data_IF_001842449675
#
_entry.id   IF_001842449675
#
_cell.length_a   1.000
_cell.length_b   1.000
_cell.length_c   1.000
_cell.angle_alpha   90.00
_cell.angle_beta   90.00
_cell.angle_gamma   90.00
#
_symmetry.space_group_name_H-M   'P 1'
#
loop_
_entity.id
_entity.type
_entity.pdbx_description
1 polymer ?
#
# COMPACT_ATOMS: atom_id res chain seq x y z
N UNK A 1 12.25 -5.14 -35.14
CA UNK A 1 12.36 -4.09 -34.52
C UNK A 1 11.66 -3.08 -34.01
N UNK A 2 10.66 -2.84 -32.36
CA UNK A 2 9.75 -2.18 -32.55
C UNK A 2 9.75 -0.84 -31.79
N UNK A 3 10.43 0.08 -31.85
CA UNK A 3 10.86 1.80 -31.24
C UNK A 3 10.05 2.26 -30.66
N UNK A 4 10.59 2.36 -29.27
CA UNK A 4 10.11 3.86 -28.68
C UNK A 4 8.91 4.30 -28.28
N UNK A 5 8.26 4.75 -26.96
CA UNK A 5 7.41 5.54 -25.98
C UNK A 5 7.12 5.90 -25.08
N UNK A 6 7.90 4.85 -23.50
CA UNK A 6 7.68 5.21 -22.60
C UNK A 6 8.23 5.46 -21.51
N UNK A 7 9.42 6.29 -22.20
CA UNK A 7 10.22 6.43 -21.15
C UNK A 7 11.52 7.94 -21.45
N UNK A 8 10.83 9.16 -20.95
CA UNK A 8 11.42 10.10 -21.08
C UNK A 8 10.68 11.46 -20.45
N UNK A 9 9.94 11.05 -19.48
CA UNK A 9 9.17 12.64 -19.18
C UNK A 9 8.30 11.98 -17.83
N UNK A 10 8.04 10.98 -17.61
CA UNK A 10 7.53 10.93 -15.95
C UNK A 10 8.34 10.31 -14.96
N UNK A 11 9.62 9.53 -15.67
CA UNK A 11 11.06 9.69 -14.65
C UNK A 11 11.94 11.26 -13.77
N UNK A 12 11.71 11.96 -15.31
CA UNK A 12 12.52 13.20 -14.76
C UNK A 12 10.99 14.04 -13.58
N UNK A 13 10.08 14.20 -13.99
CA UNK A 13 9.10 14.31 -13.30
C UNK A 13 8.91 14.14 -11.42
N UNK A 14 9.18 12.73 -11.15
CA UNK A 14 9.62 11.57 -10.17
C UNK A 14 11.08 11.81 -9.65
N UNK A 15 12.09 12.07 -10.17
CA UNK A 15 13.13 12.30 -10.34
C UNK A 15 13.43 13.78 -9.52
N UNK A 16 12.47 14.85 -10.48
CA UNK A 16 12.55 16.29 -9.67
C UNK A 16 11.69 16.51 -8.52
N UNK A 17 10.83 15.99 -8.24
CA UNK A 17 9.57 15.94 -6.94
C UNK A 17 10.26 14.97 -6.07
N UNK A 18 11.42 14.07 -5.87
CA UNK A 18 12.45 13.64 -5.32
C UNK A 18 13.05 14.35 -4.73
N UNK A 19 13.74 15.07 -5.58
CA UNK A 19 15.25 15.92 -5.69
C UNK A 19 14.69 17.22 -4.72
N UNK A 20 13.60 17.66 -4.94
CA UNK A 20 12.70 18.66 -4.22
C UNK A 20 11.94 18.38 -2.81
N UNK A 21 12.28 17.15 -2.30
CA UNK A 21 11.68 16.49 -1.12
C UNK A 21 13.23 16.33 -0.49
N UNK A 22 14.13 15.86 -1.07
CA UNK A 22 15.51 15.31 -1.04
C UNK A 22 16.59 16.85 -0.44
N UNK A 23 15.64 17.90 -0.32
CA UNK A 23 16.40 18.74 0.14
C UNK A 23 18.21 18.70 1.30
N UNK A 24 18.95 19.33 0.76
CA UNK A 24 20.79 19.59 1.24
C UNK A 24 20.91 18.12 1.91
N UNK A 25 20.30 16.78 1.72
CA UNK A 25 20.38 15.35 2.02
C UNK A 25 21.97 15.23 1.74
N UNK A 26 22.83 14.19 2.37
CA UNK A 26 23.75 14.02 1.91
C UNK A 26 23.36 12.48 1.38
N UNK A 27 24.66 11.83 0.27
CA UNK A 27 23.86 10.70 -0.36
C UNK A 27 24.10 9.43 0.43
N UNK A 28 24.49 9.47 1.21
CA UNK A 28 24.88 9.00 2.55
C UNK A 28 23.39 8.89 3.35
N UNK A 29 22.21 9.49 3.42
CA UNK A 29 21.58 9.94 4.35
C UNK A 29 20.16 9.71 2.64
N UNK A 30 20.27 9.85 1.87
CA UNK A 30 19.45 9.68 0.80
C UNK A 30 18.86 8.00 0.87
N UNK A 31 19.84 6.61 0.94
CA UNK A 31 19.32 5.23 1.40
C UNK A 31 18.63 5.31 2.46
N UNK A 32 18.76 5.88 3.51
CA UNK A 32 17.84 5.86 4.52
C UNK A 32 15.85 6.41 4.41
N UNK A 33 16.14 6.99 4.01
CA UNK A 33 14.99 8.00 3.29
C UNK A 33 14.46 6.59 2.08
N UNK A 34 15.02 6.75 1.07
CA UNK A 34 14.26 5.95 -0.30
C UNK A 34 13.97 4.58 0.59
N UNK A 35 15.13 3.64 1.46
CA UNK A 35 14.57 2.48 2.08
C UNK A 35 13.35 3.06 2.87
N UNK A 36 13.29 4.10 3.56
CA UNK A 36 11.81 4.04 4.11
C UNK A 36 10.96 4.39 3.00
N UNK A 37 11.19 5.00 2.44
CA UNK A 37 10.02 5.33 1.69
C UNK A 37 9.27 4.10 0.72
N UNK A 38 9.94 3.28 -0.01
CA UNK A 38 10.08 1.56 0.09
C UNK A 38 9.22 0.93 0.54
N UNK A 39 9.56 0.53 1.96
CA UNK A 39 8.83 0.16 3.01
C UNK A 39 7.56 0.72 3.36
N UNK A 40 7.33 2.10 3.28
CA UNK A 40 6.24 2.73 3.60
C UNK A 40 5.65 2.09 2.19
N UNK A 41 5.59 2.10 0.97
CA UNK A 41 5.17 1.57 0.22
C UNK A 41 4.82 0.07 -0.13
N UNK A 42 5.54 -0.78 0.47
CA UNK A 42 5.64 -2.02 1.17
C UNK A 42 4.76 -2.40 2.20
N UNK A 43 4.16 -1.30 3.45
CA UNK A 43 3.37 -1.96 4.18
C UNK A 43 2.03 -1.62 3.68
N UNK A 44 1.96 -0.24 2.67
CA UNK A 44 0.69 0.33 2.37
C UNK A 44 -0.15 -0.47 1.22
N UNK A 45 0.93 -0.93 0.40
CA UNK A 45 0.12 -2.22 -0.35
C UNK A 45 -0.63 -3.33 0.26
N UNK A 46 0.56 -3.95 0.82
CA UNK A 46 0.38 -4.98 1.89
C UNK A 46 -1.43 -4.97 2.77
N UNK A 47 -1.26 -3.60 3.45
CA UNK A 47 -2.31 -3.35 3.69
C UNK A 47 -3.94 -3.40 3.01
N UNK A 48 -3.62 -2.60 2.09
CA UNK A 48 -4.47 -2.21 0.81
C UNK A 48 -5.23 -3.66 0.27
N UNK A 49 -3.91 -4.69 -0.09
CA UNK A 49 -4.27 -6.07 -0.58
C UNK A 49 -4.88 -7.05 0.49
N UNK A 50 -4.51 -6.77 1.65
CA UNK A 50 -5.03 -7.35 3.06
C UNK A 50 -6.85 -6.95 3.06
N UNK A 51 -6.94 -5.49 2.82
CA UNK A 51 -8.21 -5.14 3.06
C UNK A 51 -9.12 -5.58 1.94
N UNK A 52 -8.64 -5.62 0.75
CA UNK A 52 -9.25 -6.43 -0.64
C UNK A 52 -9.90 -7.78 -0.56
N UNK A 53 -8.99 -8.35 0.05
CA UNK A 53 -9.22 -9.95 0.69
C UNK A 53 -10.11 -9.93 1.21
N UNK A 54 -10.24 -8.95 2.90
CA UNK A 54 -11.47 -9.28 3.70
C UNK A 54 -12.39 -9.07 2.98
N UNK A 55 -12.75 -7.64 2.42
CA UNK A 55 -13.80 -7.14 1.58
C UNK A 55 -14.41 -8.21 0.97
N UNK A 56 -13.52 -9.00 0.16
CA UNK A 56 -14.14 -9.88 -1.03
C UNK A 56 -14.70 -11.33 -0.05
N UNK A 57 -13.74 -11.82 0.90
CA UNK A 57 -14.01 -12.69 1.79
C UNK A 57 -15.81 -12.35 2.37
N UNK A 58 -15.83 -11.50 3.40
CA UNK A 58 -17.03 -11.07 3.60
C UNK A 58 -18.27 -10.44 2.90
N UNK A 59 -17.87 -10.44 1.77
CA UNK A 59 -19.37 -9.75 0.64
C UNK A 59 -19.66 -10.78 -0.42
N UNK A 60 -18.60 -12.22 -0.28
CA UNK A 60 -19.12 -13.42 -0.91
C UNK A 60 -20.34 -14.78 -1.05
N UNK A 61 -21.60 -14.54 -1.24
CA UNK A 61 -22.63 -15.36 -0.52
C UNK A 61 -22.37 -16.35 -0.45
N UNK A 62 -21.48 -17.18 -1.55
CA UNK A 62 -20.45 -18.85 -1.08
C UNK A 62 -19.52 -18.70 -0.10
N UNK A 63 -19.11 -17.36 0.52
CA UNK A 63 -18.13 -18.03 1.59
C UNK A 63 -18.75 -18.24 2.82
N UNK A 64 -18.04 -18.89 3.59
CA UNK A 64 -17.94 -19.37 5.02
C UNK A 64 -18.51 -17.65 6.43
N UNK A 65 -17.56 -17.01 5.48
CA UNK A 65 -17.33 -15.63 6.56
C UNK A 65 -18.87 -14.59 5.85
N UNK A 66 -19.53 -15.00 4.78
CA UNK A 66 -20.55 -14.06 4.39
C UNK A 66 -21.30 -13.11 5.48
N UNK A 67 -21.11 -11.89 5.21
CA UNK A 67 -21.91 -11.16 6.11
C UNK A 67 -22.74 -10.50 5.34
N UNK A 68 -24.14 -10.37 5.25
CA UNK A 68 -25.13 -9.82 4.37
C UNK A 68 -25.48 -8.28 4.52
N UNK A 69 -25.04 -7.73 5.81
CA UNK A 69 -25.39 -6.62 6.08
C UNK A 69 -24.04 -5.61 6.08
N UNK A 70 -24.18 -4.88 5.43
CA UNK A 70 -22.77 -4.02 4.99
C UNK A 70 -22.37 -3.35 5.84
N UNK A 71 -22.65 -3.01 6.84
CA UNK A 71 -22.43 -2.16 8.20
C UNK A 71 -21.69 -3.33 8.82
N UNK A 72 -22.20 -4.35 9.13
CA UNK A 72 -21.22 -5.30 10.19
C UNK A 72 -19.90 -5.40 9.23
N UNK A 73 -19.93 -5.75 7.88
CA UNK A 73 -19.09 -5.98 6.97
C UNK A 73 -17.73 -4.60 7.40
N UNK A 74 -18.53 -3.40 7.00
CA UNK A 74 -17.45 -2.27 7.54
C UNK A 74 -16.96 -2.74 8.84
N UNK A 75 -17.81 -3.02 9.94
CA UNK A 75 -17.02 -3.23 11.66
C UNK A 75 -16.07 -4.16 11.38
N UNK A 76 -16.18 -5.23 10.43
CA UNK A 76 -15.18 -6.27 10.27
C UNK A 76 -13.47 -5.72 9.46
N UNK A 77 -13.87 -4.89 8.46
CA UNK A 77 -12.90 -4.31 7.49
C UNK A 77 -11.87 -3.57 8.63
N UNK A 78 -12.51 -2.79 9.57
CA UNK A 78 -12.10 -1.51 10.00
C UNK A 78 -11.65 -2.60 11.73
N UNK A 79 -11.16 -3.94 11.70
CA UNK A 79 -11.14 -4.55 12.66
C UNK A 79 -9.22 -5.25 12.66
N UNK A 80 -8.61 -4.51 13.44
CA UNK A 80 -7.37 -4.96 13.74
C UNK A 80 -7.16 -6.41 13.70
N UNK A 81 -7.60 -7.53 14.48
CA UNK A 81 -7.98 -8.58 14.36
C UNK A 81 -7.48 -9.31 13.28
N UNK A 82 -8.49 -8.78 11.88
CA UNK A 82 -8.31 -9.38 10.55
C UNK A 82 -7.22 -9.60 10.18
N UNK A 83 -6.12 -8.29 10.37
CA UNK A 83 -5.21 -7.80 9.73
C UNK A 83 -4.37 -8.63 10.09
N UNK A 84 -4.00 -8.69 11.80
CA UNK A 84 -2.88 -9.69 12.23
C UNK A 84 -2.82 -11.34 12.31
N UNK A 85 -4.30 -11.12 12.34
CA UNK A 85 -3.88 -13.18 11.51
C UNK A 85 -3.50 -13.03 10.14
N UNK A 86 -3.32 -12.12 9.56
CA UNK A 86 -2.75 -12.36 7.97
C UNK A 86 -0.96 -11.52 8.01
N UNK A 87 -0.84 -11.75 9.30
CA UNK A 87 0.56 -11.04 9.43
C UNK A 87 0.79 -9.57 8.80
N UNK A 88 -0.57 -8.89 8.59
CA UNK A 88 -0.42 -7.23 8.31
C UNK A 88 -0.12 -6.25 9.56
N UNK A 89 0.83 -5.76 9.50
CA UNK A 89 1.39 -4.99 10.49
C UNK A 89 0.26 -3.83 10.28
N UNK A 90 -1.20 -3.76 11.39
CA UNK A 90 -1.56 -2.56 11.88
C UNK A 90 -1.09 -1.24 12.45
N UNK A 91 -1.02 -0.28 11.82
CA UNK A 91 -0.34 1.44 12.59
C UNK A 91 -1.53 1.83 13.05
N UNK A 92 -1.57 1.76 14.74
CA UNK A 92 -2.49 2.61 15.67
C UNK A 92 -1.95 4.45 15.62
N UNK A 93 -2.34 5.35 14.72
CA UNK A 93 -2.37 6.59 15.25
C UNK A 93 -2.54 7.34 16.13
#
# INVERSE_FOLDING_TARGET
MTNNGANLGFEQKLFQAADKLRSNMDAAEYKHVVLGLIFLKYISDAFEDARKDIEKEYSDPKNQFYVREPAERYGIIEDRDEYTSKNIFWVTY
#
